data_IF_716193691007
#
_entry.id   IF_716193691007
#
_cell.length_a   1.000
_cell.length_b   1.000
_cell.length_c   1.000
_cell.angle_alpha   90.00
_cell.angle_beta   90.00
_cell.angle_gamma   90.00
#
_symmetry.space_group_name_H-M   'P 1'
#
loop_
_entity.id
_entity.type
_entity.pdbx_description
1 polymer ?
#
# COMPACT_ATOMS: atom_id res chain seq x y z
N UNK A 1 -2.20 -31.87 25.44
CA UNK A 1 -1.03 -31.45 24.53
C UNK A 1 -2.05 -31.84 23.27
N UNK A 2 -3.07 -30.77 22.39
CA UNK A 2 -3.50 -31.32 21.48
C UNK A 2 -2.37 -31.28 20.21
N UNK A 3 -1.81 -32.19 19.52
CA UNK A 3 -1.57 -32.13 17.96
C UNK A 3 -2.10 -31.63 16.98
N UNK A 4 -1.57 -30.44 16.51
CA UNK A 4 -2.45 -29.89 15.66
C UNK A 4 -1.62 -30.26 14.52
N UNK A 5 -2.43 -31.25 13.17
CA UNK A 5 -1.90 -31.75 12.17
C UNK A 5 -1.76 -30.85 11.35
N UNK A 6 -0.63 -29.98 11.09
CA UNK A 6 -0.19 -29.27 9.89
C UNK A 6 -0.16 -29.91 8.78
N UNK A 7 -1.21 -29.93 7.98
CA UNK A 7 -1.80 -30.24 6.64
C UNK A 7 -0.42 -29.73 5.56
N UNK A 8 0.25 -30.29 5.20
CA UNK A 8 1.33 -29.12 3.61
C UNK A 8 0.46 -29.12 3.19
N UNK A 9 -0.34 -28.46 2.60
CA UNK A 9 -0.55 -28.02 1.32
C UNK A 9 -0.04 -27.76 0.35
N UNK A 10 0.51 -28.98 0.04
CA UNK A 10 1.17 -29.07 -1.60
C UNK A 10 0.58 -28.93 -2.47
N UNK A 11 0.73 -27.78 -2.43
CA UNK A 11 0.16 -27.14 -4.14
C UNK A 11 1.41 -27.24 -4.74
N UNK A 12 1.01 -28.27 -5.97
CA UNK A 12 1.61 -28.63 -6.96
C UNK A 12 1.43 -27.37 -7.78
N UNK A 13 2.08 -26.13 -7.84
CA UNK A 13 2.39 -25.06 -8.46
C UNK A 13 2.82 -26.23 -10.39
N UNK A 14 2.46 -26.27 -10.88
CA UNK A 14 2.91 -26.07 -12.39
C UNK A 14 3.32 -24.94 -12.97
N UNK A 15 4.34 -24.93 -12.62
CA UNK A 15 5.14 -23.32 -13.58
C UNK A 15 5.31 -23.56 -14.58
N UNK A 16 3.80 -23.03 -15.51
CA UNK A 16 4.24 -23.08 -16.79
C UNK A 16 5.08 -22.13 -17.28
N UNK A 17 6.50 -21.68 -17.23
CA UNK A 17 7.07 -20.55 -17.80
C UNK A 17 6.92 -19.57 -18.44
N UNK A 18 5.91 -19.25 -18.38
CA UNK A 18 5.74 -17.79 -19.08
C UNK A 18 6.85 -17.13 -18.89
N UNK A 19 7.93 -16.90 -20.00
CA UNK A 19 8.93 -16.34 -19.81
C UNK A 19 8.17 -14.44 -20.49
N UNK A 20 8.41 -13.91 -19.46
CA UNK A 20 8.22 -12.40 -19.53
C UNK A 20 9.38 -11.35 -18.97
N UNK A 21 10.30 -10.95 -19.74
CA UNK A 21 11.92 -10.34 -18.96
C UNK A 21 11.68 -9.27 -18.33
N UNK A 22 10.34 -8.02 -18.92
CA UNK A 22 10.36 -7.14 -18.38
C UNK A 22 9.06 -7.01 -17.65
N UNK A 23 8.27 -7.69 -17.36
CA UNK A 23 7.11 -8.31 -16.19
C UNK A 23 5.95 -6.83 -16.68
N UNK A 24 5.78 -6.61 -17.98
CA UNK A 24 4.55 -5.86 -18.43
C UNK A 24 2.89 -6.80 -18.46
N UNK A 25 3.40 -8.15 -18.60
CA UNK A 25 2.48 -9.10 -18.30
C UNK A 25 2.25 -9.28 -20.14
N UNK A 26 2.74 -9.78 -20.76
CA UNK A 26 3.11 -10.15 -22.00
C UNK A 26 3.74 -11.04 -22.46
N UNK A 27 3.71 -12.20 -22.76
CA UNK A 27 4.96 -13.23 -23.17
C UNK A 27 6.03 -12.61 -24.07
N UNK A 28 7.11 -12.84 -23.91
CA UNK A 28 8.33 -12.67 -24.85
C UNK A 28 7.66 -12.88 -26.08
N UNK A 29 7.07 -14.02 -26.40
CA UNK A 29 7.40 -14.58 -28.00
C UNK A 29 5.89 -13.33 -28.42
N UNK A 30 5.29 -12.78 -27.71
CA UNK A 30 4.46 -11.77 -28.43
C UNK A 30 4.51 -10.09 -28.00
N UNK A 31 5.56 -10.31 -27.38
CA UNK A 31 6.00 -8.78 -26.85
C UNK A 31 6.99 -8.31 -27.84
N UNK A 32 6.66 -7.17 -28.68
CA UNK A 32 7.39 -6.07 -29.30
C UNK A 32 7.69 -5.36 -28.76
N UNK A 33 7.59 -5.10 -27.48
CA UNK A 33 8.53 -3.84 -27.09
C UNK A 33 9.15 -4.45 -25.44
N UNK A 34 10.80 -5.29 -25.58
CA UNK A 34 10.94 -5.92 -24.22
C UNK A 34 11.49 -5.09 -23.54
N UNK A 35 11.47 -4.41 -23.14
CA UNK A 35 11.33 -3.34 -22.29
C UNK A 35 11.06 -2.14 -21.32
N UNK A 36 9.42 -2.77 -21.58
CA UNK A 36 8.11 -1.59 -21.08
C UNK A 36 8.57 -1.98 -19.34
N UNK A 37 8.31 -1.02 -18.66
CA UNK A 37 8.25 -1.05 -17.17
C UNK A 37 7.31 -1.87 -16.60
N UNK A 38 7.32 -2.57 -15.95
CA UNK A 38 6.67 -3.62 -15.23
C UNK A 38 5.27 -2.86 -14.31
N UNK A 39 5.27 -1.25 -14.27
CA UNK A 39 3.95 -0.58 -13.75
C UNK A 39 3.75 0.25 -15.21
N UNK A 40 4.22 0.18 -15.95
CA UNK A 40 3.33 0.65 -17.19
C UNK A 40 2.04 -0.04 -17.69
N UNK A 41 1.02 0.57 -18.36
CA UNK A 41 0.12 -0.31 -18.79
C UNK A 41 0.41 -0.58 -20.33
N UNK A 42 0.72 -1.88 -20.77
CA UNK A 42 1.03 -2.09 -21.98
C UNK A 42 -0.06 -3.13 -23.14
N UNK A 43 -0.41 -2.48 -24.08
CA UNK A 43 -1.14 -3.10 -25.11
C UNK A 43 -1.08 -4.48 -25.24
N UNK A 44 -1.73 -5.22 -26.02
CA UNK A 44 -1.62 -7.02 -25.99
C UNK A 44 -0.31 -6.85 -26.75
N UNK A 45 0.03 -6.21 -27.01
CA UNK A 45 2.10 -6.16 -27.67
C UNK A 45 2.74 -6.10 -26.79
N UNK A 46 2.61 -5.61 -26.08
CA UNK A 46 3.60 -5.35 -24.66
C UNK A 46 4.11 -3.87 -25.04
N UNK A 47 3.39 -3.23 -25.76
CA UNK A 47 3.80 -1.61 -26.12
C UNK A 47 3.01 -0.87 -25.10
N UNK A 48 3.71 0.15 -24.55
CA UNK A 48 3.07 1.38 -23.57
C UNK A 48 2.71 2.33 -24.70
N UNK A 49 1.11 2.12 -24.53
CA UNK A 49 0.47 3.55 -25.36
C UNK A 49 1.07 4.66 -25.29
N UNK A 50 2.02 5.14 -26.43
CA UNK A 50 2.65 6.33 -26.16
C UNK A 50 1.52 7.06 -26.20
N UNK A 51 0.36 7.44 -26.08
CA UNK A 51 -1.10 8.07 -26.16
C UNK A 51 -1.33 8.92 -25.15
N UNK A 52 -0.54 8.31 -23.69
CA UNK A 52 -0.90 9.23 -22.68
C UNK A 52 -0.62 10.51 -22.25
N UNK A 53 -1.22 11.04 -23.42
CA UNK A 53 -0.44 12.94 -22.85
C UNK A 53 -1.06 13.28 -21.97
N UNK A 54 -2.27 12.74 -21.20
CA UNK A 54 -3.03 12.91 -19.73
C UNK A 54 -2.25 12.42 -18.81
N UNK A 55 -1.65 11.26 -18.82
CA UNK A 55 -1.52 10.56 -17.63
C UNK A 55 -2.65 9.75 -17.41
N UNK A 56 -2.67 8.82 -15.68
CA UNK A 56 -3.42 8.40 -15.56
C UNK A 56 -4.01 8.47 -14.29
N UNK A 57 -5.78 8.79 -13.98
CA UNK A 57 -6.00 9.48 -12.92
C UNK A 57 -7.06 7.81 -12.36
N UNK A 58 -5.95 7.58 -11.08
CA UNK A 58 -6.64 6.23 -10.25
C UNK A 58 -7.49 7.13 -8.65
N UNK A 59 -8.91 6.60 -8.86
CA UNK A 59 -9.67 6.59 -7.81
C UNK A 59 -10.11 5.63 -6.90
N UNK A 60 -10.21 5.49 -5.49
CA UNK A 60 -10.68 4.76 -5.00
C UNK A 60 -11.27 4.72 -3.54
N UNK A 61 -12.47 3.84 -2.95
CA UNK A 61 -13.20 4.21 -1.91
C UNK A 61 -12.80 3.07 -1.08
N UNK A 62 -12.48 2.77 -0.02
CA UNK A 62 -12.47 1.61 0.76
C UNK A 62 -13.30 1.89 2.51
N UNK A 63 -12.73 0.90 3.22
CA UNK A 63 -12.84 0.61 4.14
C UNK A 63 -11.48 -0.33 4.94
N UNK A 64 -11.68 -0.01 6.04
CA UNK A 64 -10.59 -1.01 7.28
C UNK A 64 -11.31 -1.13 8.32
N UNK A 65 -11.89 -2.82 8.67
CA UNK A 65 -12.23 -2.87 10.05
C UNK A 65 -11.51 -3.38 11.03
N UNK A 66 -10.83 -2.32 11.91
CA UNK A 66 -10.03 -2.88 12.82
C UNK A 66 -10.41 -3.10 14.13
N UNK A 67 -9.92 -4.39 14.52
CA UNK A 67 -10.17 -5.48 15.50
C UNK A 67 -9.07 -5.64 16.65
N UNK A 68 -9.74 -5.18 17.72
CA UNK A 68 -8.88 -5.43 18.96
C UNK A 68 -9.55 -5.80 20.17
N UNK A 69 -9.82 -5.07 21.14
CA UNK A 69 -10.60 -5.08 22.67
C UNK A 69 -12.01 -4.45 22.15
N UNK A 70 -12.15 -3.33 21.25
CA UNK A 70 -13.21 -3.03 20.68
C UNK A 70 -13.21 -3.28 19.07
N UNK A 71 -14.03 -2.73 18.69
CA UNK A 71 -14.00 -2.94 16.93
C UNK A 71 -14.05 -1.61 16.58
N UNK A 72 -13.23 -1.12 15.46
CA UNK A 72 -13.53 0.01 14.52
C UNK A 72 -13.80 -0.49 13.26
N UNK A 73 -14.22 0.81 12.05
CA UNK A 73 -14.17 0.74 11.20
C UNK A 73 -13.85 2.18 10.32
N UNK A 74 -13.03 2.12 9.55
CA UNK A 74 -12.52 3.28 8.75
C UNK A 74 -12.85 3.54 7.73
N UNK A 75 -13.87 4.75 6.44
CA UNK A 75 -13.59 4.51 5.35
C UNK A 75 -12.61 6.03 4.99
N UNK A 76 -11.80 5.33 3.85
CA UNK A 76 -10.84 6.08 3.15
C UNK A 76 -11.38 6.49 1.56
N UNK A 77 -11.14 7.60 1.39
CA UNK A 77 -10.69 8.19 -0.30
C UNK A 77 -9.05 8.19 -0.80
N UNK A 78 -8.95 7.32 -1.83
CA UNK A 78 -7.69 7.65 -2.29
C UNK A 78 -8.02 8.17 -3.65
N UNK A 79 -7.10 9.24 -4.45
CA UNK A 79 -6.91 9.43 -5.62
C UNK A 79 -5.52 9.73 -6.09
N UNK A 80 -5.37 9.40 -6.85
CA UNK A 80 -3.60 9.26 -7.27
C UNK A 80 -3.56 9.77 -8.64
N UNK A 81 -2.43 10.64 -9.15
CA UNK A 81 -2.29 10.80 -11.05
C UNK A 81 -1.10 10.43 -11.04
N UNK A 82 -0.97 9.72 -11.65
CA UNK A 82 0.83 8.95 -12.52
C UNK A 82 0.49 9.89 -14.14
N UNK A 83 1.85 10.27 -13.88
CA UNK A 83 2.42 11.12 -15.27
C UNK A 83 3.78 10.63 -15.24
N UNK A 84 3.98 9.96 -16.57
CA UNK A 84 5.79 9.48 -16.75
C UNK A 84 6.14 8.64 -15.32
N UNK A 85 7.17 9.58 -14.49
CA UNK A 85 7.80 8.92 -13.69
C UNK A 85 7.41 9.56 -12.27
N UNK A 86 6.60 10.95 -12.62
CA UNK A 86 5.93 10.94 -11.40
C UNK A 86 4.43 10.68 -10.93
N UNK A 87 3.98 10.68 -9.27
CA UNK A 87 2.94 10.39 -9.08
C UNK A 87 2.58 11.28 -8.18
N UNK A 88 1.29 11.93 -8.17
CA UNK A 88 0.89 12.89 -6.74
C UNK A 88 -0.28 12.21 -6.35
N UNK A 89 -0.44 12.19 -4.81
CA UNK A 89 -1.65 11.51 -4.55
C UNK A 89 -2.70 11.95 -3.02
N UNK A 90 -3.58 12.38 -3.09
CA UNK A 90 -4.39 12.58 -1.96
C UNK A 90 -5.35 11.69 -1.56
N UNK A 91 -5.31 11.35 0.30
CA UNK A 91 -5.84 10.57 0.99
C UNK A 91 -6.31 11.28 2.04
N UNK A 92 -7.61 10.76 2.47
CA UNK A 92 -8.27 10.91 3.88
C UNK A 92 -9.16 9.87 4.49
N UNK A 93 -9.47 9.93 5.21
CA UNK A 93 -10.08 8.92 6.07
C UNK A 93 -11.26 9.50 7.09
N UNK A 94 -12.10 8.85 7.46
CA UNK A 94 -12.93 8.60 8.57
C UNK A 94 -13.40 7.60 9.12
N UNK A 95 -12.57 8.33 10.55
CA UNK A 95 -13.01 6.83 11.23
C UNK A 95 -14.42 6.91 12.33
N UNK A 96 -14.53 5.29 12.64
CA UNK A 96 -15.82 5.06 13.59
C UNK A 96 -15.47 4.11 14.20
N UNK A 97 -15.84 4.63 16.03
CA UNK A 97 -15.30 3.73 16.66
C UNK A 97 -16.67 3.45 17.82
N UNK A 98 -16.67 2.24 17.94
CA UNK A 98 -17.84 1.60 18.68
C UNK A 98 -17.72 1.44 20.35
N UNK A 99 -18.44 2.11 21.03
CA UNK A 99 -18.18 1.52 22.57
C UNK A 99 -18.79 0.24 22.75
N UNK A 100 -18.41 -0.38 24.35
CA UNK A 100 -19.08 -1.37 24.76
C UNK A 100 -20.55 -1.55 24.58
N UNK A 101 -21.04 -0.12 24.42
CA UNK A 101 -22.99 -0.29 24.41
C UNK A 101 -23.18 0.01 23.06
N UNK A 102 -22.95 0.12 22.15
CA UNK A 102 -22.67 -0.16 20.68
C UNK A 102 -23.32 1.29 20.41
N UNK A 103 -22.63 2.55 21.65
CA UNK A 103 -22.68 4.08 20.72
C UNK A 103 -21.58 4.22 19.94
N UNK A 104 -21.69 4.90 18.65
CA UNK A 104 -20.99 5.16 17.37
C UNK A 104 -20.37 6.62 18.14
N UNK A 105 -19.27 7.01 17.97
CA UNK A 105 -18.31 8.50 17.45
C UNK A 105 -17.53 8.25 16.25
N UNK A 106 -17.76 9.31 15.36
CA UNK A 106 -17.33 9.38 14.06
C UNK A 106 -16.59 10.95 14.36
N UNK A 107 -15.15 10.50 13.56
CA UNK A 107 -14.13 11.29 13.58
C UNK A 107 -13.55 11.60 12.48
N UNK A 108 -13.23 13.12 11.79
CA UNK A 108 -12.71 13.03 10.40
C UNK A 108 -11.13 13.10 10.83
N UNK A 109 -10.60 12.36 9.85
CA UNK A 109 -9.37 12.16 9.31
C UNK A 109 -8.74 13.36 8.87
N UNK A 110 -7.04 13.50 9.23
CA UNK A 110 -6.37 14.53 8.25
C UNK A 110 -6.41 14.26 6.98
N UNK A 111 -6.02 15.24 5.98
CA UNK A 111 -6.19 15.09 4.84
C UNK A 111 -4.16 15.00 4.48
N UNK A 112 -3.84 13.99 3.67
CA UNK A 112 -2.67 13.85 3.15
C UNK A 112 -2.29 14.18 1.70
N UNK A 113 -1.32 14.89 1.53
CA UNK A 113 -0.81 15.18 0.10
C UNK A 113 0.67 14.48 -0.34
N UNK A 114 0.89 13.73 -1.42
CA UNK A 114 2.08 13.92 -1.56
C UNK A 114 2.29 13.46 -3.07
N UNK A 115 3.65 13.59 -3.24
CA UNK A 115 4.68 13.88 -4.49
C UNK A 115 5.46 12.71 -4.52
N UNK A 116 5.82 11.60 -5.64
CA UNK A 116 6.60 10.96 -5.86
C UNK A 116 7.41 10.84 -7.16
N UNK A 117 8.19 10.15 -7.33
CA UNK A 117 9.31 10.33 -8.70
C UNK A 117 9.70 8.79 -8.47
N UNK A 118 9.63 8.26 -9.72
CA UNK A 118 10.35 7.17 -9.86
C UNK A 118 11.34 6.72 -10.33
N UNK A 119 12.24 5.89 -10.49
CA UNK A 119 13.66 5.42 -11.08
C UNK A 119 13.96 4.19 -11.34
N UNK A 120 14.18 3.95 -12.81
CA UNK A 120 14.83 2.71 -12.61
C UNK A 120 16.29 1.94 -12.81
N UNK A 121 16.76 0.96 -11.93
CA UNK A 121 18.30 0.64 -12.42
C UNK A 121 18.16 -0.83 -12.66
N UNK A 122 18.04 -1.34 -13.68
CA UNK A 122 17.82 -2.78 -13.86
C UNK A 122 16.79 -3.46 -13.27
N UNK A 123 17.26 -4.19 -12.92
CA UNK A 123 16.03 -4.87 -11.48
C UNK A 123 15.24 -4.05 -10.77
N UNK A 124 15.90 -3.18 -9.95
CA UNK A 124 15.48 -2.16 -9.30
C UNK A 124 14.66 -1.39 -9.56
N UNK A 125 13.79 -1.21 -9.24
CA UNK A 125 12.82 0.12 -9.24
C UNK A 125 12.56 1.01 -7.78
N UNK A 126 13.07 1.99 -8.07
CA UNK A 126 13.21 2.91 -6.55
C UNK A 126 12.03 4.05 -7.05
N UNK A 127 11.17 4.51 -5.64
CA UNK A 127 10.63 5.50 -5.60
C UNK A 127 10.96 6.27 -4.56
N UNK A 128 10.86 7.64 -4.71
CA UNK A 128 11.06 9.08 -3.36
C UNK A 128 10.00 9.61 -3.78
N UNK A 129 8.90 9.68 -2.17
CA UNK A 129 7.87 9.91 -1.92
C UNK A 129 8.16 11.25 -0.91
N UNK A 130 7.34 12.18 -1.25
CA UNK A 130 7.56 13.33 -0.03
C UNK A 130 6.04 14.09 0.22
N UNK A 131 5.55 13.96 1.29
CA UNK A 131 4.47 14.28 1.69
C UNK A 131 4.15 15.21 2.72
N UNK A 132 2.66 15.77 2.88
CA UNK A 132 2.28 16.22 3.88
C UNK A 132 1.13 16.14 4.72
N UNK A 133 0.93 15.62 5.68
CA UNK A 133 -0.54 15.59 6.68
C UNK A 133 -0.42 17.04 6.74
N UNK A 134 -2.23 17.42 6.63
CA UNK A 134 -2.51 19.07 6.78
C UNK A 134 -3.91 18.77 7.84
N UNK A 135 -3.68 18.82 8.69
CA UNK A 135 -4.26 19.02 10.05
C UNK A 135 -5.82 19.84 9.74
N UNK A 136 -6.30 19.04 9.48
CA UNK A 136 -8.37 19.26 8.87
C UNK A 136 -8.90 18.28 9.77
N UNK A 137 -8.62 17.37 10.30
CA UNK A 137 -9.40 16.37 11.26
C UNK A 137 -9.84 16.88 12.22
N UNK A 138 -10.56 16.45 13.21
CA UNK A 138 -10.99 16.34 14.47
C UNK A 138 -10.04 16.11 15.63
N UNK A 139 -10.09 17.03 16.39
CA UNK A 139 -9.03 16.74 17.52
C UNK A 139 -9.18 15.38 18.12
N UNK A 140 -9.71 15.03 18.17
CA UNK A 140 -9.58 13.43 18.75
C UNK A 140 -8.99 12.37 18.04
N UNK A 141 -8.47 12.64 16.58
CA UNK A 141 -8.12 11.40 15.83
C UNK A 141 -6.98 12.38 15.24
N UNK A 142 -6.41 13.62 14.92
CA UNK A 142 -5.32 14.41 14.88
C UNK A 142 -4.54 15.05 15.73
N UNK A 143 -3.32 14.92 15.15
CA UNK A 143 -1.95 15.61 16.31
C UNK A 143 -2.38 17.55 16.39
N UNK A 144 -3.51 17.96 15.60
CA UNK A 144 -3.56 19.24 15.52
C UNK A 144 -2.74 20.55 14.31
N UNK A 145 -1.20 19.31 14.32
CA UNK A 145 -0.31 20.40 13.46
C UNK A 145 -0.26 19.71 12.51
N UNK A 146 0.68 20.42 11.62
CA UNK A 146 0.93 19.06 9.99
C UNK A 146 2.23 18.94 10.16
N UNK A 147 2.09 17.58 9.36
CA UNK A 147 3.18 16.68 9.68
C UNK A 147 3.84 16.74 8.28
N UNK A 148 5.09 16.46 7.88
CA UNK A 148 5.83 16.40 6.97
C UNK A 148 6.35 14.58 6.85
N UNK A 149 6.27 14.31 5.36
CA UNK A 149 6.88 12.93 5.61
C UNK A 149 7.58 12.62 4.53
N UNK A 150 8.34 11.65 4.28
CA UNK A 150 9.40 10.97 3.26
C UNK A 150 10.08 9.66 3.13
N UNK A 151 9.13 9.02 2.36
CA UNK A 151 9.02 7.19 1.79
C UNK A 151 9.94 7.00 0.75
N UNK A 152 11.46 6.18 1.01
CA UNK A 152 11.81 5.43 -0.01
C UNK A 152 11.42 4.07 -0.32
N UNK A 153 10.88 3.63 -1.52
CA UNK A 153 10.99 2.00 -1.59
C UNK A 153 11.80 2.08 -2.58
N UNK A 154 11.75 0.74 -2.75
CA UNK A 154 12.83 -0.40 -3.32
C UNK A 154 12.02 -1.66 -3.76
N UNK A 155 12.04 -1.72 -5.27
CA UNK A 155 11.50 -3.03 -5.53
C UNK A 155 12.57 -3.48 -6.53
N UNK A 156 13.04 -4.81 -6.14
CA UNK A 156 13.67 -5.65 -6.67
C UNK A 156 13.34 -7.03 -7.28
N UNK A 157 13.32 -6.83 -9.00
CA UNK A 157 12.83 -8.21 -9.20
C UNK A 157 13.70 -9.54 -9.18
N UNK A 158 13.56 -9.91 -8.93
CA UNK A 158 13.58 -11.37 -8.88
C UNK A 158 13.85 -12.52 -10.06
N UNK A 159 12.50 -12.54 -10.60
CA UNK A 159 12.11 -12.81 -12.19
C UNK A 159 10.65 -12.41 -12.28
N UNK A 160 10.12 -12.66 -13.50
CA UNK A 160 8.87 -12.00 -14.15
C UNK A 160 7.80 -12.05 -12.76
N UNK A 161 7.42 -13.38 -12.02
CA UNK A 161 6.79 -13.63 -11.00
C UNK A 161 6.72 -12.90 -9.01
N UNK A 162 7.98 -12.78 -9.14
CA UNK A 162 8.85 -12.25 -7.83
C UNK A 162 9.30 -11.14 -7.42
N UNK A 163 8.91 -10.43 -6.51
CA UNK A 163 10.01 -9.34 -6.37
C UNK A 163 10.06 -9.35 -4.96
N UNK A 164 11.51 -8.62 -4.54
CA UNK A 164 11.29 -8.33 -2.74
C UNK A 164 11.84 -6.65 -2.70
N UNK A 165 10.58 -6.32 -2.11
CA UNK A 165 10.14 -4.66 -1.80
C UNK A 165 10.69 -4.27 -0.31
N UNK A 166 11.27 -3.54 -0.27
CA UNK A 166 11.73 -2.63 1.11
C UNK A 166 11.30 -1.11 1.05
N UNK A 167 10.56 -0.39 2.03
CA UNK A 167 10.18 0.77 2.48
C UNK A 167 11.05 1.21 3.62
N UNK A 168 11.61 2.43 3.71
CA UNK A 168 11.63 3.48 4.63
C UNK A 168 11.05 4.30 4.74
N UNK A 169 10.56 4.64 5.44
CA UNK A 169 9.58 6.01 5.92
C UNK A 169 10.51 6.74 7.18
N UNK A 170 10.42 8.50 7.15
CA UNK A 170 10.51 9.05 8.32
C UNK A 170 9.08 9.95 8.36
N UNK A 171 8.76 10.31 9.31
CA UNK A 171 7.91 11.95 9.42
C UNK A 171 8.51 12.76 10.56
N UNK A 172 8.49 13.98 10.13
CA UNK A 172 8.58 15.34 10.72
C UNK A 172 7.49 15.84 11.42
N UNK A 173 7.08 15.05 12.65
CA UNK A 173 5.71 14.96 13.05
C UNK A 173 5.50 16.77 13.97
N UNK A 174 4.76 17.64 13.43
CA UNK A 174 3.94 18.78 14.26
C UNK A 174 3.86 18.74 15.48
N UNK A 175 4.36 19.54 16.46
CA UNK A 175 3.96 19.47 18.05
C UNK A 175 2.98 20.35 18.20
N UNK A 176 1.78 19.62 18.90
CA UNK A 176 0.80 20.57 19.55
C UNK A 176 0.88 21.40 20.67
N UNK A 177 -0.06 22.82 21.05
CA UNK A 177 0.73 23.28 22.25
C UNK A 177 1.05 22.24 23.50
N UNK A 178 0.80 21.28 24.17
CA UNK A 178 0.73 20.67 25.18
C UNK A 178 0.87 19.60 24.96
N UNK A 179 1.75 18.43 23.79
CA UNK A 179 2.52 17.85 23.58
C UNK A 179 3.39 17.65 22.68
N UNK A 180 4.98 17.15 23.33
CA UNK A 180 6.17 16.86 22.08
C UNK A 180 5.62 15.49 21.65
N UNK A 181 5.60 15.52 20.09
CA UNK A 181 5.65 14.33 19.79
C UNK A 181 6.78 14.15 19.08
N UNK A 182 7.19 12.59 18.79
CA UNK A 182 8.28 12.20 18.11
C UNK A 182 8.19 11.97 17.19
N UNK A 183 9.34 12.32 16.16
CA UNK A 183 9.49 11.50 14.75
C UNK A 183 9.98 10.62 13.99
N UNK A 184 8.52 9.87 14.64
CA UNK A 184 9.14 8.66 13.90
C UNK A 184 9.76 7.75 12.34
N UNK A 185 10.57 6.77 12.63
CA UNK A 185 11.43 6.12 11.35
C UNK A 185 9.99 5.12 11.41
N UNK A 186 10.17 4.28 10.51
CA UNK A 186 9.73 2.87 9.84
C UNK A 186 10.75 2.43 9.17
N UNK A 187 9.90 1.05 9.06
CA UNK A 187 10.72 0.44 7.82
C UNK A 187 10.01 -0.75 7.75
N UNK A 188 9.64 -1.29 6.20
CA UNK A 188 9.09 -2.95 5.95
C UNK A 188 9.88 -3.13 5.34
N UNK A 189 9.70 -4.85 4.76
CA UNK A 189 10.51 -5.38 3.55
C UNK A 189 9.11 -6.75 3.43
N UNK A 190 9.07 -7.27 2.16
CA UNK A 190 8.25 -8.39 1.86
C UNK A 190 8.61 -9.07 0.59
N UNK A 191 7.74 -9.91 0.23
CA UNK A 191 8.03 -10.35 -0.67
C UNK A 191 6.47 -10.43 -1.81
N UNK A 192 6.30 -10.17 -3.19
CA UNK A 192 5.74 -9.76 -3.75
C UNK A 192 5.37 -10.87 -4.82
N UNK A 193 4.37 -11.66 -5.31
CA UNK A 193 4.04 -12.52 -6.15
C UNK A 193 2.88 -12.16 -7.34
N UNK A 194 2.96 -12.48 -8.26
CA UNK A 194 2.34 -11.96 -9.56
C UNK A 194 1.91 -13.16 -9.95
N UNK A 195 0.32 -13.73 -9.23
CA UNK A 195 0.13 -14.73 -9.91
C UNK A 195 -0.63 -15.15 -11.16
N UNK A 196 -1.11 -14.36 -11.52
CA UNK A 196 -0.83 -13.68 -13.12
C UNK A 196 -1.56 -12.45 -13.86
N UNK A 197 -1.74 -12.02 -14.68
CA UNK A 197 -1.48 -10.33 -15.21
C UNK A 197 -2.67 -9.52 -14.34
N UNK A 198 -3.60 -10.31 -13.57
CA UNK A 198 -4.53 -9.07 -13.37
C UNK A 198 -4.77 -9.90 -11.59
N UNK A 199 -3.59 -10.52 -11.08
CA UNK A 199 -4.10 -11.05 -9.61
C UNK A 199 -2.18 -10.81 -9.03
N UNK A 200 -1.90 -9.69 -7.97
CA UNK A 200 -0.35 -9.60 -7.46
C UNK A 200 -1.01 -9.74 -5.74
N UNK A 201 -0.68 -10.57 -5.10
CA UNK A 201 -0.77 -11.17 -4.24
C UNK A 201 0.84 -10.67 -2.87
N UNK A 202 1.21 -10.08 -1.77
CA UNK A 202 2.17 -9.76 -1.42
C UNK A 202 2.04 -9.96 0.30
N UNK A 203 3.35 -10.56 0.92
CA UNK A 203 3.49 -11.11 2.27
C UNK A 203 4.78 -9.94 2.90
N UNK A 204 4.33 -9.29 3.67
CA UNK A 204 5.29 -8.20 4.48
C UNK A 204 5.84 -8.02 6.01
N UNK A 205 6.37 -7.92 6.47
CA UNK A 205 6.54 -7.15 7.81
C UNK A 205 7.14 -6.03 8.00
N UNK A 206 6.33 -5.03 8.82
CA UNK A 206 5.99 -3.73 9.00
C UNK A 206 6.73 -3.09 10.87
N UNK A 207 7.49 -2.32 10.76
CA UNK A 207 7.98 -1.97 11.80
C UNK A 207 7.88 -0.25 12.05
N UNK A 208 7.16 0.37 12.86
CA UNK A 208 7.10 1.84 12.97
C UNK A 208 7.17 2.59 14.60
N UNK A 209 7.86 3.43 14.49
CA UNK A 209 8.15 3.98 15.84
C UNK A 209 6.62 4.74 16.22
N UNK A 210 6.48 4.79 17.52
CA UNK A 210 5.20 6.05 18.12
C UNK A 210 5.70 7.24 17.63
N UNK A 211 4.60 7.57 17.54
CA UNK A 211 4.57 9.30 17.64
C UNK A 211 5.09 9.91 19.28
N UNK A 212 4.62 8.46 20.09
CA UNK A 212 5.12 8.94 21.19
C UNK A 212 5.89 8.42 22.00
N UNK A 213 6.84 9.43 22.94
CA UNK A 213 7.85 8.98 23.15
C UNK A 213 8.25 7.65 24.23
N UNK A 214 7.14 7.54 25.11
CA UNK A 214 7.38 6.43 25.92
C UNK A 214 6.38 5.15 25.75
N UNK A 215 6.24 5.49 24.00
CA UNK A 215 5.70 4.23 23.66
C UNK A 215 6.38 2.55 22.63
N UNK A 216 6.44 1.97 22.98
CA UNK A 216 6.96 1.00 22.18
C UNK A 216 6.69 0.83 20.76
N UNK A 217 7.00 0.15 19.57
CA UNK A 217 7.42 0.17 18.45
C UNK A 217 6.05 -0.92 18.08
N UNK A 218 5.40 0.12 16.97
CA UNK A 218 4.12 -0.82 16.17
C UNK A 218 5.22 -1.91 15.65
N UNK A 219 4.67 -3.14 15.02
CA UNK A 219 4.83 -4.30 14.39
C UNK A 219 3.82 -4.74 13.96
N UNK A 220 3.95 -5.46 12.59
CA UNK A 220 3.21 -6.40 11.96
C UNK A 220 3.31 -6.82 10.75
N UNK A 221 2.24 -8.22 10.17
CA UNK A 221 2.41 -8.77 9.32
C UNK A 221 1.37 -8.58 8.44
N UNK A 222 1.87 -8.27 7.15
CA UNK A 222 0.20 -7.57 6.43
C UNK A 222 0.78 -8.84 4.83
N UNK A 223 -0.70 -9.11 4.73
CA UNK A 223 -1.14 -9.96 3.24
C UNK A 223 -1.81 -9.05 2.79
N UNK A 224 -1.30 -8.68 1.18
CA UNK A 224 -2.22 -7.87 0.44
C UNK A 224 -2.37 -8.30 -0.61
N UNK A 225 -3.23 -8.45 -1.23
CA UNK A 225 -4.04 -8.72 -2.77
C UNK A 225 -4.38 -7.62 -3.11
N UNK A 226 -3.99 -7.63 -4.85
CA UNK A 226 -4.76 -6.98 -5.78
C UNK A 226 -5.22 -7.94 -6.85
N UNK A 227 -6.57 -7.59 -7.11
CA UNK A 227 -7.03 -8.16 -8.57
C UNK A 227 -7.63 -6.60 -9.41
N UNK A 228 -7.24 -6.76 -10.74
CA UNK A 228 -7.35 -6.23 -11.65
C UNK A 228 -8.56 -6.81 -12.57
N UNK A 229 -10.07 -6.28 -12.36
CA UNK A 229 -10.82 -6.77 -12.95
C UNK A 229 -10.84 -6.42 -14.54
N UNK A 230 -10.68 -5.18 -14.89
CA UNK A 230 -10.70 -4.82 -16.25
C UNK A 230 -9.09 -4.08 -15.92
N UNK A 231 -8.89 -3.52 -17.36
CA UNK A 231 -8.29 -2.03 -17.34
C UNK A 231 -8.63 -0.74 -16.56
N UNK A 232 -9.92 -0.83 -16.57
CA UNK A 232 -10.11 0.04 -15.63
C UNK A 232 -10.86 0.15 -14.36
N UNK A 233 -11.35 -1.17 -13.23
CA UNK A 233 -11.56 -1.87 -12.40
C UNK A 233 -10.53 -2.44 -11.76
N UNK A 234 -10.13 -2.22 -10.30
CA UNK A 234 -9.53 -2.77 -9.81
C UNK A 234 -10.09 -3.05 -8.28
N UNK A 235 -9.65 -4.35 -7.27
CA UNK A 235 -9.87 -4.06 -5.90
C UNK A 235 -8.19 -4.24 -5.39
N UNK A 236 -8.48 -3.83 -3.92
CA UNK A 236 -7.55 -4.57 -3.28
C UNK A 236 -8.15 -4.91 -2.02
N UNK A 237 -7.46 -6.17 -1.39
CA UNK A 237 -7.83 -6.67 0.06
C UNK A 237 -6.35 -6.44 0.49
N UNK A 238 -6.24 -6.37 1.82
CA UNK A 238 -5.38 -6.81 2.81
C UNK A 238 -5.74 -6.68 4.28
N UNK A 239 -5.22 -7.96 4.52
CA UNK A 239 -4.66 -8.68 6.30
C UNK A 239 -4.01 -8.06 6.76
N UNK A 240 -4.06 -7.49 8.10
CA UNK A 240 -2.93 -7.24 8.89
C UNK A 240 -3.04 -7.91 10.18
N UNK A 241 -1.69 -8.79 10.44
CA UNK A 241 -2.05 -9.18 11.91
C UNK A 241 -0.81 -8.10 12.93
N UNK A 242 -1.37 -7.54 13.87
CA UNK A 242 -0.54 -6.50 14.86
C UNK A 242 -0.13 -8.07 15.44
N UNK A 243 1.66 -7.64 16.13
CA UNK A 243 2.24 -8.52 16.56
C UNK A 243 3.04 -8.07 17.57
N UNK A 244 2.35 -6.72 18.60
CA UNK A 244 2.97 -5.82 19.68
C UNK A 244 1.17 -5.59 20.45
N UNK A 245 1.33 -4.53 21.60
CA UNK A 245 0.33 -4.24 22.02
C UNK A 245 -0.23 -2.78 21.84
N UNK A 246 0.28 -2.42 21.38
CA UNK A 246 -0.25 -1.09 20.79
C UNK A 246 -1.03 -0.92 19.00
N UNK A 247 -0.64 -2.80 18.35
CA UNK A 247 -1.41 -2.23 17.04
C UNK A 247 -2.43 -3.42 17.22
N UNK A 248 -3.55 -3.19 16.21
CA UNK A 248 -4.62 -3.68 16.11
C UNK A 248 -4.17 -5.26 15.97
N UNK A 249 -5.21 -5.86 16.81
CA UNK A 249 -4.84 -7.44 16.58
C UNK A 249 -4.74 -7.69 14.89
N UNK A 250 -6.19 -7.37 14.34
CA UNK A 250 -6.54 -7.79 13.08
C UNK A 250 -7.05 -6.47 12.58
N UNK A 251 -6.45 -6.30 11.20
CA UNK A 251 -6.64 -4.86 10.70
C UNK A 251 -7.21 -5.91 8.83
N UNK A 252 -8.53 -5.71 8.39
CA UNK A 252 -8.75 -6.29 7.06
C UNK A 252 -9.33 -4.64 6.64
N UNK A 253 -8.77 -4.63 5.58
CA UNK A 253 -9.07 -3.63 4.44
C UNK A 253 -9.35 -4.15 3.34
N UNK A 254 -10.66 -3.54 2.58
CA UNK A 254 -11.16 -3.48 1.48
C UNK A 254 -11.38 -2.06 0.81
N UNK A 255 -10.50 -2.10 -0.70
CA UNK A 255 -10.90 -0.94 -1.38
C UNK A 255 -11.38 -1.00 -2.95
N UNK A 256 -12.41 -0.71 -3.59
CA UNK A 256 -12.65 -0.96 -5.03
C UNK A 256 -11.76 0.70 -5.71
N UNK A 257 -11.27 0.67 -6.49
CA UNK A 257 -10.93 1.49 -7.41
C UNK A 257 -11.73 1.73 -8.87
N UNK A 258 -11.25 2.50 -9.57
CA UNK A 258 -11.43 3.24 -10.93
C UNK A 258 -10.06 3.75 -11.68
N UNK A 259 -9.66 3.17 -12.57
CA UNK A 259 -8.83 4.44 -13.47
C UNK A 259 -9.37 4.82 -14.65
N UNK A 260 -8.52 5.92 -14.82
CA UNK A 260 -9.44 6.90 -16.14
C UNK A 260 -7.74 7.08 -16.81
N UNK A 261 -7.58 6.89 -17.88
CA UNK A 261 -6.47 7.02 -19.09
C UNK A 261 -6.96 8.28 -19.97
#
# INVERSE_FOLDING_TARGET
VRLIYLFPLVISLQLHAFEDDDIDGVANSDDLCPDSSFEDIVDERGCVEDDSYWGKLSLSLGSDINIDDSTGVDYNFFASYNYREWDFSIYSSQQTSYDTNNNASSSEGDLYLSMGYSFDIKKLSTKLTLGSKIATGSDDISTGESDYFGNLTLNYLLNSQIALFSQLSYTQTGDSSDIEYRDPFGYSFGLGYMINSQWYSSLSYQVSESIYTQTDNYQAISLFNSYNFSKDFFATLNYTRGLDDLSYDHTISLKLGVNFE
#
